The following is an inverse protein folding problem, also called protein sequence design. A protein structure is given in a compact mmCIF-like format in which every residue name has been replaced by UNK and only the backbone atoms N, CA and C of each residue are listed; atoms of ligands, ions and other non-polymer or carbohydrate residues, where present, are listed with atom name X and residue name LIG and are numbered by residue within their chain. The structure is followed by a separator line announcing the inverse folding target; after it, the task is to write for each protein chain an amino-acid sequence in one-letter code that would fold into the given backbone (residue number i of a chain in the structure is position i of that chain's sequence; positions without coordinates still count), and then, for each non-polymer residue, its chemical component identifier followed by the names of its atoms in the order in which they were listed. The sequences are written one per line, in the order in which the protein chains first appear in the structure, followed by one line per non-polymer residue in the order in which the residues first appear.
data_IF_927001498760
#
_entry.id   IF_927001498760
#
_cell.length_a   1.000
_cell.length_b   1.000
_cell.length_c   1.000
_cell.angle_alpha   90.00
_cell.angle_beta   90.00
_cell.angle_gamma   90.00
#
_symmetry.space_group_name_H-M   'P 1'
#
loop_
_entity.id
_entity.type
_entity.pdbx_description
1 polymer ?
#
# COMPACT_ATOMS: atom_id res chain seq x y z
N UNK A 1 -8.06 -17.36 -5.49
CA UNK A 1 -7.89 -16.96 -6.71
C UNK A 1 -6.72 -18.90 -6.41
N UNK A 2 -7.23 -19.86 -7.28
CA UNK A 2 -6.41 -21.27 -7.14
C UNK A 2 -4.92 -20.83 -7.86
N UNK A 3 -4.14 -21.22 -7.05
CA UNK A 3 -2.46 -20.92 -7.55
C UNK A 3 -2.54 -21.99 -8.80
N UNK A 4 -1.75 -21.38 -10.01
CA UNK A 4 -1.18 -21.96 -11.14
C UNK A 4 -0.44 -21.12 -11.32
N UNK A 5 0.32 -21.29 -12.82
CA UNK A 5 2.09 -21.15 -13.43
C UNK A 5 1.79 -19.23 -13.54
N UNK A 6 0.64 -18.63 -13.66
CA UNK A 6 0.82 -17.14 -13.78
C UNK A 6 0.02 -16.68 -12.34
N UNK A 7 -0.29 -17.47 -12.12
CA UNK A 7 -1.18 -16.80 -9.87
C UNK A 7 -0.59 -18.12 -9.15
N UNK A 8 0.98 -17.58 -8.85
CA UNK A 8 1.87 -18.56 -7.97
C UNK A 8 1.54 -18.20 -6.42
N UNK A 9 0.93 -17.04 -6.07
CA UNK A 9 0.62 -16.41 -4.61
C UNK A 9 -0.46 -17.40 -4.09
N UNK A 10 -0.29 -18.19 -3.00
CA UNK A 10 -1.26 -18.75 -1.94
C UNK A 10 -1.98 -17.93 -1.17
N UNK A 11 -3.14 -17.72 -0.46
CA UNK A 11 -3.30 -17.14 0.65
C UNK A 11 -2.57 -17.15 1.36
N UNK A 12 -2.12 -18.02 2.12
CA UNK A 12 -0.95 -17.82 2.88
C UNK A 12 0.20 -16.69 2.48
N UNK A 13 0.32 -17.14 1.19
CA UNK A 13 1.64 -15.76 1.22
C UNK A 13 1.12 -14.40 1.00
N UNK A 14 -0.24 -14.22 0.58
CA UNK A 14 -0.34 -12.90 0.56
C UNK A 14 -0.81 -12.29 2.21
N UNK A 15 -1.45 -13.41 3.06
CA UNK A 15 -1.57 -13.20 4.35
C UNK A 15 -0.63 -12.66 5.42
N UNK A 16 0.66 -13.43 4.76
CA UNK A 16 1.88 -12.49 5.63
C UNK A 16 2.71 -12.44 5.23
N UNK A 17 2.15 -11.95 3.97
CA UNK A 17 2.44 -10.46 3.17
C UNK A 17 1.60 -8.82 4.29
N UNK A 18 0.35 -9.31 4.30
CA UNK A 18 -0.34 -8.54 4.49
C UNK A 18 -0.16 -8.30 6.44
N UNK A 19 -0.11 -9.03 7.27
CA UNK A 19 0.55 -9.63 8.56
C UNK A 19 2.07 -8.25 8.44
N UNK A 20 3.19 -8.69 8.01
CA UNK A 20 4.31 -8.02 7.49
C UNK A 20 4.05 -6.91 7.78
N UNK A 21 3.52 -6.52 6.93
CA UNK A 21 3.05 -5.04 6.72
C UNK A 21 2.74 -4.51 7.83
N UNK A 22 1.20 -4.92 8.47
CA UNK A 22 0.16 -4.48 9.39
C UNK A 22 1.42 -4.15 10.69
N UNK A 23 2.72 -5.19 11.04
CA UNK A 23 3.64 -5.71 11.98
C UNK A 23 4.52 -4.21 11.49
N UNK A 24 4.94 -4.32 10.98
CA UNK A 24 6.36 -2.55 10.00
C UNK A 24 5.18 -1.09 10.48
N UNK A 25 3.62 -1.00 10.58
CA UNK A 25 2.68 -0.14 10.72
C UNK A 25 2.81 -0.49 12.44
N UNK A 26 2.88 -1.36 13.49
CA UNK A 26 2.22 -1.52 14.49
C UNK A 26 1.32 -1.14 14.86
N UNK A 27 0.11 -1.44 13.95
CA UNK A 27 -1.06 -1.42 14.83
C UNK A 27 -1.54 -3.20 14.93
N UNK A 28 -1.97 -3.12 16.63
CA UNK A 28 -1.83 -3.74 16.84
C UNK A 28 -3.87 -4.90 16.30
N UNK A 29 -4.52 -4.04 16.35
CA UNK A 29 -5.88 -4.85 15.69
C UNK A 29 -5.44 -5.51 14.42
N UNK A 30 -4.87 -4.79 13.37
CA UNK A 30 -4.48 -5.60 12.39
C UNK A 30 -3.55 -6.57 12.62
N UNK A 31 -2.62 -6.75 13.25
CA UNK A 31 -1.81 -7.53 13.30
C UNK A 31 -2.64 -8.73 14.07
N UNK A 32 -3.17 -8.62 15.01
CA UNK A 32 -3.91 -9.75 15.38
C UNK A 32 -5.87 -10.47 14.41
N UNK A 33 -5.93 -9.26 13.73
CA UNK A 33 -6.75 -9.68 12.27
C UNK A 33 -6.22 -10.86 11.65
N UNK A 34 -4.95 -9.97 11.01
CA UNK A 34 -4.06 -11.02 10.18
C UNK A 34 -3.58 -12.64 10.35
N UNK A 35 -3.06 -12.18 11.47
CA UNK A 35 -2.72 -13.55 12.00
C UNK A 35 -3.50 -14.72 12.53
N UNK A 36 -5.23 -14.14 13.03
CA UNK A 36 -5.98 -15.12 13.06
C UNK A 36 -6.56 -15.75 11.79
N UNK A 37 -6.66 -14.60 10.64
CA UNK A 37 -7.09 -15.28 9.49
C UNK A 37 -5.90 -16.41 8.40
N UNK A 38 -4.43 -15.89 9.23
CA UNK A 38 -3.41 -17.14 8.51
C UNK A 38 -3.58 -18.27 9.26
N UNK A 39 -3.71 -18.28 10.61
CA UNK A 39 -3.18 -19.32 11.80
C UNK A 39 -3.80 -20.76 10.81
N UNK A 40 -4.68 -20.70 10.46
CA UNK A 40 -5.63 -21.77 10.42
C UNK A 40 -5.31 -22.51 9.15
N UNK A 41 -4.43 -21.78 7.71
CA UNK A 41 -4.22 -21.78 6.72
C UNK A 41 -3.16 -23.01 6.83
N UNK A 42 -2.98 -23.55 5.66
CA UNK A 42 -1.66 -24.81 5.73
C UNK A 42 0.08 -23.88 5.52
N UNK A 43 0.86 -24.03 5.72
CA UNK A 43 2.21 -23.19 5.45
C UNK A 43 2.52 -23.56 4.51
N UNK A 44 3.66 -22.81 4.03
CA UNK A 44 4.77 -23.82 2.82
C UNK A 44 4.99 -25.00 3.24
N UNK A 45 5.47 -26.21 2.30
CA UNK A 45 6.24 -27.23 2.71
C UNK A 45 7.48 -26.33 2.90
N UNK A 46 7.97 -27.99 3.44
CA UNK A 46 9.52 -27.73 4.52
C UNK A 46 10.91 -27.37 3.64
N UNK A 47 10.62 -27.25 2.33
CA UNK A 47 11.66 -27.21 1.51
C UNK A 47 12.46 -25.99 1.54
N UNK A 48 13.62 -26.20 1.66
CA UNK A 48 14.65 -25.09 1.56
C UNK A 48 14.10 -24.05 0.27
N UNK A 49 13.46 -24.13 -0.65
CA UNK A 49 13.11 -23.24 -2.11
C UNK A 49 12.02 -22.81 -1.35
N UNK A 50 10.87 -23.24 -0.66
CA UNK A 50 9.61 -22.39 -0.34
C UNK A 50 9.87 -21.75 0.63
N UNK A 51 10.49 -21.94 1.87
CA UNK A 51 11.18 -21.00 2.48
C UNK A 51 12.38 -19.54 2.59
N UNK A 52 13.00 -19.94 1.18
CA UNK A 52 13.56 -18.85 0.54
C UNK A 52 12.31 -18.05 0.31
N UNK A 53 11.72 -18.77 -0.46
CA UNK A 53 10.35 -17.50 -1.20
C UNK A 53 9.59 -16.78 -0.40
N UNK A 54 9.25 -17.47 0.54
CA UNK A 54 8.44 -17.04 1.80
C UNK A 54 9.06 -15.68 2.18
N UNK A 55 10.63 -16.05 2.45
CA UNK A 55 11.56 -15.29 3.56
C UNK A 55 11.80 -14.05 2.48
N UNK A 56 11.69 -14.00 1.32
CA UNK A 56 12.20 -12.77 0.04
C UNK A 56 10.45 -12.19 -0.03
N UNK A 57 9.34 -12.94 -0.04
CA UNK A 57 7.93 -11.87 -0.04
C UNK A 57 7.73 -11.15 1.29
N UNK A 58 8.29 -11.86 2.04
CA UNK A 58 8.04 -11.13 3.84
C UNK A 58 8.90 -10.02 3.43
N UNK A 59 10.21 -10.07 3.22
CA UNK A 59 11.27 -9.18 3.16
C UNK A 59 11.11 -7.84 2.71
N UNK A 60 10.32 -8.13 1.34
CA UNK A 60 10.34 -7.06 0.19
C UNK A 60 9.08 -6.35 0.79
N UNK A 61 7.79 -7.30 1.59
CA UNK A 61 6.97 -6.20 2.02
C UNK A 61 7.27 -5.30 3.06
N UNK A 62 8.10 -5.96 3.96
CA UNK A 62 8.86 -4.69 5.28
C UNK A 62 9.67 -3.32 4.59
N UNK A 63 10.59 -4.18 3.37
CA UNK A 63 11.22 -2.84 2.80
C UNK A 63 10.52 -2.21 2.21
N UNK A 64 9.59 -2.09 1.93
CA UNK A 64 8.75 -1.41 0.96
C UNK A 64 7.55 -0.57 1.82
N UNK A 65 6.62 -1.35 2.69
CA UNK A 65 6.08 -0.90 3.89
C UNK A 65 6.98 0.26 5.18
N UNK A 66 8.37 0.22 5.23
CA UNK A 66 8.74 0.67 6.36
C UNK A 66 10.38 1.65 5.07
N UNK A 67 10.55 1.60 4.55
CA UNK A 67 11.48 2.20 3.63
C UNK A 67 11.49 2.22 2.12
N UNK A 68 10.69 2.78 1.78
CA UNK A 68 10.95 2.62 0.06
C UNK A 68 11.82 3.04 -0.60
N UNK A 69 13.03 3.99 -0.39
CA UNK A 69 14.25 3.99 -0.74
C UNK A 69 15.13 3.08 -1.22
N UNK A 70 15.10 2.06 -0.11
CA UNK A 70 15.73 0.78 -0.58
C UNK A 70 15.15 -0.21 -1.83
N UNK A 71 13.59 0.40 -2.11
CA UNK A 71 13.53 -0.98 -3.29
C UNK A 71 14.48 -0.27 -4.74
N UNK A 72 15.73 -0.92 -4.64
CA UNK A 72 16.11 -1.13 -6.38
C UNK A 72 15.84 -2.08 -7.03
N UNK A 73 16.76 -2.24 -8.00
CA UNK A 73 16.81 -3.08 -9.30
C UNK A 73 17.21 -4.11 -8.65
N UNK A 74 17.95 -4.47 -7.46
CA UNK A 74 18.33 -6.02 -7.10
C UNK A 74 16.46 -6.53 -6.09
N UNK A 75 16.06 -5.71 -5.05
CA UNK A 75 15.22 -6.01 -4.82
C UNK A 75 13.80 -6.46 -5.67
N UNK A 76 13.96 -6.05 -6.71
CA UNK A 76 12.75 -6.19 -7.60
C UNK A 76 12.88 -7.42 -8.21
N UNK A 77 14.28 -7.49 -8.72
CA UNK A 77 14.87 -9.02 -9.18
C UNK A 77 14.83 -9.78 -8.56
N UNK A 78 14.40 -9.80 -7.30
CA UNK A 78 14.63 -10.87 -5.96
C UNK A 78 12.86 -11.34 -6.16
N UNK A 79 11.74 -10.96 -6.23
CA UNK A 79 11.06 -11.52 -6.56
C UNK A 79 10.77 -12.39 -7.71
N UNK A 80 11.56 -12.05 -9.06
CA UNK A 80 10.97 -12.66 -10.06
C UNK A 80 12.26 -14.33 -9.90
N UNK A 81 13.10 -13.97 -9.30
CA UNK A 81 14.11 -15.05 -9.04
C UNK A 81 13.18 -16.33 -8.06
N UNK A 82 12.29 -15.54 -7.29
CA UNK A 82 11.65 -16.49 -6.73
C UNK A 82 10.30 -17.20 -7.41
N UNK A 83 10.26 -16.70 -8.83
CA UNK A 83 9.29 -17.38 -9.42
C UNK A 83 8.12 -16.78 -9.28
N UNK A 84 7.93 -15.31 -8.76
CA UNK A 84 6.73 -14.52 -8.82
C UNK A 84 6.42 -13.97 -10.35
N UNK A 85 5.28 -14.24 -11.20
CA UNK A 85 5.15 -13.41 -12.36
C UNK A 85 4.65 -12.17 -12.20
N UNK A 86 4.68 -11.71 -13.28
CA UNK A 86 3.98 -10.23 -13.44
C UNK A 86 3.26 -9.79 -12.78
N UNK A 87 1.58 -10.92 -12.34
CA UNK A 87 0.58 -10.66 -11.99
C UNK A 87 0.77 -10.43 -10.67
N UNK A 88 1.74 -11.77 -9.86
CA UNK A 88 1.92 -11.93 -8.89
C UNK A 88 2.61 -10.52 -7.97
N UNK A 89 3.42 -10.02 -9.18
CA UNK A 89 4.57 -8.91 -8.09
C UNK A 89 3.27 -7.69 -8.24
N UNK A 90 2.39 -7.72 -9.35
CA UNK A 90 1.64 -6.17 -9.13
C UNK A 90 0.54 -6.39 -7.75
N UNK A 91 0.27 -8.17 -7.52
CA UNK A 91 -0.90 -8.40 -6.12
C UNK A 91 -0.27 -8.17 -5.34
N UNK A 92 0.82 -8.32 -4.93
CA UNK A 92 1.79 -8.18 -3.56
C UNK A 92 1.85 -6.73 -3.54
N UNK A 93 2.58 -5.87 -4.52
CA UNK A 93 2.57 -4.53 -4.21
C UNK A 93 1.38 -3.59 -4.37
N UNK A 94 0.16 -4.47 -4.47
CA UNK A 94 -1.20 -3.50 -3.87
C UNK A 94 -1.54 -3.80 -2.71
N UNK A 95 -1.28 -5.23 -1.99
CA UNK A 95 -1.26 -5.79 -0.86
C UNK A 95 -0.98 -4.55 0.10
N UNK A 96 0.86 -4.65 -0.42
CA UNK A 96 1.57 -3.68 0.80
C UNK A 96 1.15 -2.55 0.99
N UNK A 97 0.84 -1.61 -0.26
CA UNK A 97 -0.13 -0.41 -0.41
C UNK A 97 -1.52 -0.39 0.18
N UNK A 98 -2.35 -1.17 0.27
CA UNK A 98 -3.46 -1.77 0.94
C UNK A 98 -3.49 -1.91 2.22
N UNK A 99 -2.90 -2.28 2.92
CA UNK A 99 -2.28 -2.77 4.24
C UNK A 99 -1.62 -1.83 4.91
N UNK A 100 -0.76 -0.84 4.21
CA UNK A 100 -0.25 0.55 4.47
C UNK A 100 -1.52 1.61 4.41
N UNK A 101 -2.12 1.63 3.81
CA UNK A 101 -3.34 2.61 3.63
C UNK A 101 -4.17 2.26 5.04
N UNK A 102 -4.82 1.12 4.85
CA UNK A 102 -5.60 0.16 5.49
C UNK A 102 -5.27 0.75 7.53
N UNK A 103 -3.56 0.37 8.02
CA UNK A 103 -3.02 0.90 8.99
C UNK A 103 -3.36 2.20 9.62
N UNK A 104 -3.53 3.26 8.49
CA UNK A 104 -3.04 4.52 9.06
C UNK A 104 -4.89 4.77 9.36
N UNK A 105 -5.92 4.52 8.50
CA UNK A 105 -7.05 5.09 8.49
C UNK A 105 -7.49 4.48 9.67
N UNK A 106 -7.05 2.59 10.63
CA UNK A 106 -7.57 2.21 11.29
C UNK A 106 -7.10 3.09 12.62
N UNK A 107 -5.67 3.67 12.43
CA UNK A 107 -5.12 4.89 13.23
C UNK A 107 -5.62 6.01 13.74
N UNK A 108 -6.30 6.71 12.32
CA UNK A 108 -7.23 7.96 12.58
C UNK A 108 -8.50 7.55 12.92
N UNK A 109 -9.33 6.64 12.96
CA UNK A 109 -10.21 6.32 13.91
C UNK A 109 -9.78 5.84 15.29
N UNK A 110 -8.98 5.10 15.79
CA UNK A 110 -8.88 4.79 16.79
C UNK A 110 -8.31 6.14 17.74
N UNK A 111 -7.28 7.08 16.87
CA UNK A 111 -7.36 7.99 17.41
C UNK A 111 -8.46 9.00 17.66
N UNK A 112 -9.54 8.85 16.36
CA UNK A 112 -11.18 9.87 16.82
C UNK A 112 -11.80 9.60 17.96
N UNK A 113 -11.82 7.98 18.57
CA UNK A 113 -12.66 7.21 19.41
C UNK A 113 -12.31 7.73 20.65
N UNK A 114 -10.86 7.96 20.80
CA UNK A 114 -10.11 8.35 22.17
C UNK A 114 -9.57 6.54 22.89
N UNK A 115 -9.60 5.68 21.88
CA UNK A 115 -8.53 4.57 21.69
C UNK A 115 -7.67 4.19 22.56
N UNK A 116 -6.98 4.15 23.47
CA UNK A 116 -5.60 4.19 24.19
C UNK A 116 -4.56 3.49 22.88
N UNK A 117 -3.21 4.15 22.24
CA UNK A 117 -2.32 3.33 21.90
C UNK A 117 -2.35 2.48 22.89
N UNK A 118 -2.39 1.16 21.96
CA UNK A 118 -1.77 -0.17 22.59
C UNK A 118 -0.10 -0.33 21.89
N UNK A 119 0.98 0.17 22.32
CA UNK A 119 2.00 0.17 22.09
C UNK A 119 3.13 -0.63 21.55
N UNK A 120 2.54 -1.61 20.01
CA UNK A 120 3.77 -2.22 19.35
C UNK A 120 4.72 -1.55 18.52
N UNK A 121 6.10 -1.36 19.66
CA UNK A 121 6.31 -0.55 18.34
C UNK A 121 7.01 -1.38 17.08
N UNK A 122 6.36 -0.07 15.77
CA UNK A 122 6.14 -0.34 14.40
C UNK A 122 7.51 -0.10 14.25
N UNK A 123 8.18 0.01 13.17
CA UNK A 123 9.41 0.35 12.37
C UNK A 123 9.04 1.88 12.27
N UNK A 124 10.05 2.75 12.67
CA UNK A 124 9.91 4.07 12.18
C UNK A 124 10.27 4.13 10.46
N UNK A 125 8.76 4.92 10.24
CA UNK A 125 8.60 4.67 8.27
C UNK A 125 9.28 6.25 7.89
N UNK A 126 10.10 5.63 6.88
CA UNK A 126 11.23 6.86 6.30
C UNK A 126 10.15 6.78 4.70
N UNK A 127 9.52 7.76 4.93
CA UNK A 127 8.53 8.11 3.50
C UNK A 127 9.79 8.72 2.47
N UNK A 128 8.93 7.97 1.10
CA UNK A 128 9.37 8.24 -0.23
C UNK A 128 8.82 9.94 -0.74
N UNK A 129 9.87 10.81 -0.88
CA UNK A 129 9.11 11.88 -1.28
C UNK A 129 9.57 11.81 -2.92
N UNK A 130 8.61 11.78 -3.73
CA UNK A 130 8.57 11.51 -5.15
C UNK A 130 8.72 13.33 -6.07
N UNK A 131 9.64 13.38 -6.57
CA UNK A 131 9.50 14.64 -7.39
C UNK A 131 8.21 15.12 -7.69
N UNK A 132 8.02 16.43 -7.50
CA UNK A 132 6.59 17.15 -8.38
C UNK A 132 6.44 17.08 -9.67
N UNK A 133 7.69 16.85 -10.74
CA UNK A 133 7.01 16.46 -11.74
C UNK A 133 6.76 14.90 -12.13
N UNK A 134 5.35 14.62 -12.48
CA UNK A 134 5.25 13.00 -13.24
C UNK A 134 5.58 12.68 -14.38
N UNK A 135 5.56 13.80 -15.13
CA UNK A 135 6.72 13.62 -16.81
C UNK A 135 7.46 12.48 -17.32
N UNK A 136 8.38 12.07 -16.07
CA UNK A 136 9.62 11.47 -15.78
C UNK A 136 9.24 10.05 -15.55
N UNK A 137 8.64 9.62 -15.32
CA UNK A 137 8.13 8.19 -14.85
C UNK A 137 8.19 7.18 -15.27
N UNK A 138 8.74 6.34 -15.46
CA UNK A 138 8.55 5.52 -16.31
C UNK A 138 8.68 3.68 -15.64
N UNK A 139 7.39 3.06 -16.61
CA UNK A 139 7.10 1.42 -15.72
C UNK A 139 8.48 0.80 -15.86
N UNK A 140 8.85 -0.17 -14.97
CA UNK A 140 9.94 -1.39 -15.26
C UNK A 140 9.23 -2.47 -15.23
N UNK A 141 8.07 -2.99 -15.19
CA UNK A 141 6.94 -3.92 -15.16
C UNK A 141 6.48 -4.03 -16.69
N UNK A 142 6.31 -4.63 -17.16
CA UNK A 142 5.54 -5.07 -18.33
C UNK A 142 4.26 -4.23 -18.01
N UNK A 143 3.75 -3.54 -19.06
CA UNK A 143 2.45 -3.18 -19.31
C UNK A 143 1.75 -4.03 -19.77
N UNK A 144 0.26 -4.13 -19.38
CA UNK A 144 -0.93 -4.87 -20.35
C UNK A 144 -0.62 -4.46 -21.79
N UNK A 145 -0.42 -5.49 -23.06
CA UNK A 145 -0.68 -5.43 -24.24
C UNK A 145 -2.08 -5.50 -24.62
N UNK A 146 -2.67 -4.42 -25.55
CA UNK A 146 -3.98 -4.58 -25.59
C UNK A 146 -4.63 -5.50 -26.46
N UNK A 147 -3.63 -5.94 -27.23
CA UNK A 147 -3.98 -7.12 -28.07
C UNK A 147 -4.19 -8.64 -27.30
N UNK A 148 -3.72 -8.52 -26.16
CA UNK A 148 -3.77 -9.91 -25.40
C UNK A 148 -5.20 -9.65 -24.18
N UNK A 149 -5.49 -8.33 -24.10
CA UNK A 149 -6.26 -7.74 -22.76
C UNK A 149 -7.77 -8.56 -22.83
N UNK A 150 -8.07 -8.81 -21.79
CA UNK A 150 -9.70 -9.02 -21.55
C UNK A 150 -10.77 -7.84 -21.46
N UNK A 151 -11.79 -8.47 -21.76
CA UNK A 151 -12.43 -7.12 -21.72
C UNK A 151 -12.76 -6.51 -20.01
N UNK A 152 -12.62 -7.36 -19.27
CA UNK A 152 -12.29 -6.34 -18.10
C UNK A 152 -10.97 -5.65 -17.62
N UNK A 153 -9.91 -6.09 -18.27
CA UNK A 153 -9.35 -5.23 -18.25
C UNK A 153 -8.66 -3.79 -19.12
N UNK A 154 -9.94 -4.24 -20.38
CA UNK A 154 -9.96 -2.99 -21.29
C UNK A 154 -10.63 -2.18 -20.74
N UNK A 155 -11.63 -2.61 -20.17
CA UNK A 155 -13.13 -1.30 -19.21
C UNK A 155 -11.86 -0.89 -18.00
N UNK A 156 -11.51 -1.76 -17.12
CA UNK A 156 -10.53 -1.11 -16.44
C UNK A 156 -9.65 -0.35 -16.64
N UNK A 157 -8.78 -0.67 -17.83
CA UNK A 157 -8.08 0.36 -18.56
C UNK A 157 -8.61 1.85 -19.13
N UNK A 158 -9.49 1.89 -19.91
CA UNK A 158 -10.40 3.21 -20.25
C UNK A 158 -10.84 3.81 -18.97
N UNK A 159 -11.27 3.18 -18.00
CA UNK A 159 -11.78 4.12 -17.10
C UNK A 159 -10.48 5.02 -16.01
N UNK A 160 -9.47 4.21 -16.24
CA UNK A 160 -8.97 5.04 -15.21
C UNK A 160 -7.65 5.48 -15.40
N UNK A 161 -7.17 5.32 -16.86
CA UNK A 161 -6.11 5.77 -17.57
C UNK A 161 -6.30 7.67 -17.66
N UNK A 162 -7.74 8.11 -17.66
CA UNK A 162 -8.12 9.47 -17.44
C UNK A 162 -8.28 10.02 -16.20
N UNK A 163 -8.07 9.31 -14.82
CA UNK A 163 -7.55 9.48 -13.81
C UNK A 163 -6.15 10.07 -13.34
N UNK A 164 -5.70 11.42 -13.53
CA UNK A 164 -4.26 11.86 -13.70
C UNK A 164 -3.50 11.09 -12.00
N UNK A 165 -4.29 11.17 -10.69
CA UNK A 165 -3.50 9.98 -9.75
C UNK A 165 -3.02 8.79 -10.30
N UNK A 166 -3.44 7.95 -11.35
CA UNK A 166 -3.26 6.64 -11.62
C UNK A 166 -3.10 6.49 -12.75
N UNK A 167 -3.22 7.41 -13.79
CA UNK A 167 -3.29 7.39 -15.52
C UNK A 167 -1.67 6.85 -15.86
N UNK A 168 -0.60 6.88 -15.17
CA UNK A 168 1.00 6.47 -14.82
C UNK A 168 1.06 5.05 -15.04
N UNK A 169 0.09 4.29 -13.91
CA UNK A 169 0.40 3.65 -13.24
C UNK A 169 -0.97 2.51 -13.83
N UNK A 170 -1.69 2.67 -14.43
CA UNK A 170 -3.18 2.03 -14.78
C UNK A 170 -2.34 1.02 -16.07
N UNK A 171 -1.62 1.37 -17.06
CA UNK A 171 -0.84 -0.42 -17.63
C UNK A 171 -0.34 -0.96 -17.18
N UNK A 172 0.03 -0.89 -16.09
CA UNK A 172 1.00 -2.05 -15.18
C UNK A 172 -0.46 -2.38 -13.87
N UNK A 173 -0.67 -1.67 -13.29
CA UNK A 173 -1.91 -2.72 -12.69
C UNK A 173 -3.44 -2.89 -12.97
N UNK A 174 -3.36 -2.91 -14.33
CA UNK A 174 -4.43 -3.79 -14.91
C UNK A 174 -4.02 -5.33 -15.34
N UNK A 175 -2.83 -5.63 -15.04
CA UNK A 175 -2.49 -7.31 -14.81
C UNK A 175 -3.50 -7.70 -13.79
N UNK A 176 -3.88 -6.66 -12.79
CA UNK A 176 -5.58 -7.09 -11.97
C UNK A 176 -6.06 -5.90 -12.26
N UNK A 177 -7.36 -6.36 -12.61
CA UNK A 177 -8.33 -5.20 -13.02
C UNK A 177 -9.15 -4.87 -11.75
N UNK A 178 -9.10 -6.16 -11.32
CA UNK A 178 -10.28 -6.22 -10.14
C UNK A 178 -9.78 -5.12 -8.48
N UNK A 179 -8.26 -5.39 -8.88
CA UNK A 179 -8.01 -4.31 -7.48
C UNK A 179 -7.76 -3.28 -7.74
N UNK A 180 -6.97 -2.71 -9.23
CA UNK A 180 -6.97 -1.35 -10.06
C UNK A 180 -8.60 -0.35 -10.01
N UNK A 181 -10.07 -1.51 -9.67
CA UNK A 181 -10.92 -0.83 -9.95
C UNK A 181 -10.84 -0.74 -8.76
N UNK A 182 -10.60 -1.72 -7.82
CA UNK A 182 -11.31 -1.07 -5.83
C UNK A 182 -9.82 0.26 -5.58
N UNK A 183 -8.73 0.29 -6.12
CA UNK A 183 -7.81 1.51 -6.00
C UNK A 183 -8.43 2.73 -6.53
N UNK A 184 -9.01 2.53 -7.69
CA UNK A 184 -9.58 3.85 -8.19
C UNK A 184 -10.91 4.17 -7.19
N UNK A 185 -11.68 3.21 -6.95
CA UNK A 185 -13.10 3.36 -6.00
C UNK A 185 -12.04 4.17 -4.71
N UNK A 186 -11.51 3.75 -4.24
CA UNK A 186 -10.79 3.93 -2.90
C UNK A 186 -10.57 5.78 -2.96
N UNK A 187 -9.66 5.65 -4.09
CA UNK A 187 -9.21 7.24 -4.72
C UNK A 187 -9.99 7.98 -4.75
N UNK A 188 -11.07 8.03 -5.01
CA UNK A 188 -11.99 8.83 -5.37
C UNK A 188 -13.37 8.94 -3.95
N UNK A 189 -13.79 7.61 -3.08
CA UNK A 189 -14.08 8.40 -1.95
C UNK A 189 -13.11 9.24 -1.04
N UNK A 190 -11.52 9.21 -1.34
CA UNK A 190 -10.53 9.61 -0.21
C UNK A 190 -10.69 11.40 -0.44
N UNK A 191 -11.17 11.18 -2.13
CA UNK A 191 -10.59 13.02 -2.22
C UNK A 191 -10.98 14.21 -1.75
N UNK A 192 -10.33 15.46 -1.30
CA UNK A 192 -10.83 15.89 -0.46
C UNK A 192 -11.32 16.99 -1.64
N UNK A 193 -12.35 18.01 -1.69
CA UNK A 193 -12.82 18.47 -2.58
C UNK A 193 -11.75 19.50 -2.51
N UNK A 194 -11.63 19.90 -1.57
CA UNK A 194 -10.19 21.67 -1.71
C UNK A 194 -8.94 21.38 -1.00
N UNK A 195 -8.11 21.21 -1.89
CA UNK A 195 -6.92 21.19 -1.32
C UNK A 195 -6.58 22.58 -0.17
N UNK A 196 -5.95 21.68 1.35
CA UNK A 196 -5.84 22.70 2.06
C UNK A 196 -4.79 22.45 3.14
N UNK A 197 -3.75 23.89 2.80
CA UNK A 197 -2.23 23.73 3.38
C UNK A 197 -2.75 24.66 4.74
N UNK A 198 -2.76 23.87 5.50
CA UNK A 198 -2.68 23.99 7.34
C UNK A 198 -1.43 24.02 8.12
N UNK A 199 -0.85 24.31 8.45
CA UNK A 199 0.44 24.36 9.23
C UNK A 199 0.50 23.42 10.82
N UNK A 200 -1.04 23.15 10.81
CA UNK A 200 -1.15 21.76 11.76
C UNK A 200 -1.47 20.79 11.03
N UNK A 201 -1.85 20.48 9.96
CA UNK A 201 -2.23 19.53 9.34
C UNK A 201 -0.71 18.58 8.94
N UNK A 202 0.60 19.11 8.75
CA UNK A 202 1.48 18.81 8.29
C UNK A 202 2.14 17.73 9.05
N UNK A 203 1.99 18.43 10.50
CA UNK A 203 2.66 17.52 11.80
C UNK A 203 2.07 16.14 11.87
N UNK A 204 0.72 16.19 11.58
CA UNK A 204 -0.23 15.09 11.96
C UNK A 204 -0.08 14.06 10.98
N UNK A 205 0.21 14.50 9.66
CA UNK A 205 0.37 13.71 8.51
C UNK A 205 1.36 12.95 8.45
N UNK A 206 2.68 13.92 8.91
CA UNK A 206 3.75 13.38 9.07
C UNK A 206 3.92 12.19 10.41
N UNK A 207 3.43 12.47 11.28
CA UNK A 207 2.92 11.32 12.33
C UNK A 207 2.56 10.28 11.77
N UNK A 208 1.29 10.36 11.29
CA UNK A 208 0.22 9.05 10.38
C UNK A 208 1.25 8.59 9.71
N UNK A 209 2.41 8.88 8.90
CA UNK A 209 3.16 8.33 7.50
C UNK A 209 4.32 7.67 8.40
N UNK A 210 5.10 8.16 9.36
CA UNK A 210 6.28 7.59 9.80
C UNK A 210 6.39 7.16 10.87
N UNK A 211 5.37 6.81 11.71
CA UNK A 211 4.63 6.21 13.11
C UNK A 211 2.94 6.25 13.60
N UNK A 212 2.68 5.35 12.92
CA UNK A 212 1.36 5.26 12.89
C UNK A 212 0.80 4.88 14.29
N UNK A 213 1.60 3.61 14.93
CA UNK A 213 1.59 3.11 16.01
C UNK A 213 1.35 4.29 17.16
N UNK A 214 1.73 5.77 17.07
CA UNK A 214 2.23 6.47 17.92
C UNK A 214 1.04 7.48 17.63
N UNK A 215 0.30 7.86 16.46
CA UNK A 215 -0.67 8.43 16.47
C UNK A 215 -2.28 8.23 17.10
N UNK A 216 -2.35 9.46 17.63
CA UNK A 216 -3.85 9.52 18.85
C UNK A 216 -4.74 10.50 18.87
N UNK A 217 -5.70 10.54 19.53
CA UNK A 217 -6.53 11.89 20.04
C UNK A 217 -5.90 13.41 20.01
N UNK A 218 -4.58 13.19 20.65
CA UNK A 218 -3.68 14.53 21.08
C UNK A 218 -3.47 15.17 19.70
N UNK A 219 -3.75 14.14 18.33
CA UNK A 219 -3.34 15.10 16.93
C UNK A 219 -4.50 16.04 16.15
N UNK A 220 -5.69 15.84 16.99
CA UNK A 220 -6.63 16.22 16.33
C UNK A 220 -6.77 17.53 16.97
N UNK A 221 -6.28 17.83 18.47
CA UNK A 221 -6.38 19.16 19.21
C UNK A 221 -6.16 20.50 18.20
N UNK A 222 -4.79 20.26 17.65
CA UNK A 222 -4.25 21.53 16.68
C UNK A 222 -4.83 21.46 15.09
N UNK A 223 -5.54 20.55 15.17
CA UNK A 223 -6.10 20.59 14.00
C UNK A 223 -7.73 21.23 14.30
N UNK A 224 -8.15 20.87 14.96
CA UNK A 224 -9.44 21.59 15.64
C UNK A 224 -9.05 23.10 16.01
N UNK A 225 -8.22 23.74 16.35
CA UNK A 225 -7.83 24.85 16.58
C UNK A 225 -8.00 25.91 15.77
N UNK A 226 -7.52 25.08 14.48
CA UNK A 226 -7.32 26.15 12.64
C UNK A 226 -8.45 25.56 12.26
N UNK A 227 -9.82 25.32 13.02
CA UNK A 227 -11.22 24.96 11.87
C UNK A 227 -10.92 23.71 11.15
N UNK A 228 -9.97 22.43 11.30
CA UNK A 228 -9.72 21.41 10.34
C UNK A 228 -10.40 20.29 11.50
N UNK A 229 -12.18 20.08 11.32
CA UNK A 229 -12.42 19.43 12.63
C UNK A 229 -13.30 18.37 12.20
N UNK A 230 -13.86 17.18 12.88
CA UNK A 230 -14.85 16.79 12.21
C UNK A 230 -14.16 15.70 10.99
N UNK A 231 -15.63 15.31 10.01
CA UNK A 231 -14.93 14.35 8.65
C UNK A 231 -14.28 15.10 7.96
N UNK A 232 -13.68 16.41 7.67
CA UNK A 232 -13.16 17.07 7.23
C UNK A 232 -11.19 16.82 7.27
N UNK A 233 -11.49 17.13 8.34
CA UNK A 233 -10.05 16.82 9.06
C UNK A 233 -9.32 15.15 8.69
N UNK A 234 -10.44 13.94 8.87
CA UNK A 234 -10.72 12.93 8.28
C UNK A 234 -10.29 12.52 7.23
N UNK A 235 -10.67 13.62 6.23
CA UNK A 235 -10.69 12.87 4.79
C UNK A 235 -9.18 13.64 4.07
N UNK A 236 -8.84 14.66 5.03
CA UNK A 236 -7.42 15.16 4.38
C UNK A 236 -6.38 13.90 5.15
N UNK A 237 -6.81 13.47 6.35
CA UNK A 237 -5.94 12.65 6.70
C UNK A 237 -5.80 11.21 5.99
N UNK A 238 -6.99 10.53 5.51
CA UNK A 238 -7.02 9.31 4.80
C UNK A 238 -6.65 9.25 3.09
N UNK A 239 -6.61 11.05 2.87
CA UNK A 239 -5.95 11.53 1.62
C UNK A 239 -4.57 10.95 1.67
N UNK A 240 -3.77 11.53 2.50
CA UNK A 240 -2.64 11.19 3.04
C UNK A 240 -1.78 10.20 2.84
N UNK A 241 -3.00 8.88 3.70
CA UNK A 241 -2.61 7.75 3.75
C UNK A 241 -2.48 7.00 2.36
N UNK A 242 -3.68 7.76 1.38
CA UNK A 242 -3.69 6.78 0.46
C UNK A 242 -2.70 7.45 -0.86
N UNK A 243 -2.10 8.29 -0.46
CA UNK A 243 -1.12 9.18 -1.17
C UNK A 243 0.50 8.52 -1.39
N UNK A 244 0.51 8.24 0.39
CA UNK A 244 1.83 6.86 0.59
C UNK A 244 1.46 5.31 -0.07
N UNK A 245 0.20 5.22 -0.43
CA UNK A 245 -0.62 3.78 -1.13
C UNK A 245 -0.11 3.79 -2.69
N UNK A 246 -0.33 5.32 -3.57
CA UNK A 246 0.26 5.87 -4.87
C UNK A 246 2.01 5.67 -4.73
N UNK A 247 2.81 6.49 -3.64
CA UNK A 247 4.06 6.34 -3.45
C UNK A 247 4.46 5.43 -4.12
N UNK A 248 4.23 4.58 -3.43
CA UNK A 248 4.59 2.78 -2.77
C UNK A 248 4.92 2.84 -4.42
N UNK A 249 3.07 2.00 -4.92
CA UNK A 249 3.36 1.60 -6.39
C UNK A 249 4.14 2.05 -7.06
N UNK A 250 4.26 3.95 -7.07
CA UNK A 250 5.06 4.32 -8.05
C UNK A 250 6.80 3.53 -7.65
N UNK A 251 7.29 3.66 -6.81
CA UNK A 251 8.43 3.03 -6.52
C UNK A 251 8.63 1.37 -6.92
N UNK A 252 7.40 0.95 -6.62
CA UNK A 252 7.74 -1.05 -6.93
C UNK A 252 8.00 -1.00 -8.44
N UNK A 253 7.05 -0.17 -8.99
CA UNK A 253 6.46 -0.36 -10.50
C UNK A 253 7.56 0.24 -11.81
N UNK A 254 8.32 0.88 -10.85
CA UNK A 254 9.00 1.98 -12.08
C UNK A 254 10.11 3.08 -11.35
N UNK A 255 10.65 3.79 -12.17
CA UNK A 255 11.73 5.22 -11.79
C UNK A 255 11.32 6.03 -12.52
N UNK A 256 11.80 6.81 -11.73
CA UNK A 256 12.14 7.96 -12.61
C UNK A 256 13.90 8.36 -13.40
N UNK A 257 13.40 9.20 -14.35
CA UNK A 257 14.44 9.61 -15.43
C UNK A 257 15.43 10.38 -14.32
#
# INVERSE_FOLDING_TARGET
IPVNRLHTLSAYDRLSTALTVAQACGIQRLCNHYAALLAPLPGPDSSRESNRRLAQITQYARQLASSPDVIDDKARNQLDEVGLSTYDIVVINQIIGFIGFQARVVAIFQALLGHPVRWLPGHHIQPHTLPASHDAWMPLLPVVELRYANAHQLESLSRWQSEPALAALTPVLCHEPTLLDLTGEILLNSRAEIPQTSPALSPAVELLTRSPDRFSAAQFTPLTDQGLQGEYAITLLTQSAFDGWLNRLKVAFGKEE
#
